data_IF_354850102907
#
_entry.id   IF_354850102907
#
_cell.length_a   1.000
_cell.length_b   1.000
_cell.length_c   1.000
_cell.angle_alpha   90.00
_cell.angle_beta   90.00
_cell.angle_gamma   90.00
#
_symmetry.space_group_name_H-M   'P 1'
#
loop_
_entity.id
_entity.type
_entity.pdbx_description
1 polymer ?
#
# COMPACT_ATOMS: atom_id res chain seq x y z
N UNK A 1 22.65 32.76 4.16
CA UNK A 1 21.45 31.82 4.58
C UNK A 1 21.53 30.93 3.04
N UNK A 2 21.52 29.49 2.98
CA UNK A 2 21.59 28.76 2.00
C UNK A 2 20.21 28.74 1.46
N UNK A 3 20.10 29.24 -0.31
CA UNK A 3 18.84 29.42 -0.51
C UNK A 3 18.00 28.05 -0.48
N UNK A 4 16.74 27.75 0.14
CA UNK A 4 16.07 26.28 0.95
C UNK A 4 16.29 25.71 -0.99
N UNK A 5 15.50 26.48 -2.01
CA UNK A 5 15.59 26.23 -3.28
C UNK A 5 16.26 25.08 -3.75
N UNK A 6 17.91 25.60 -3.33
CA UNK A 6 19.24 24.88 -3.81
C UNK A 6 19.27 23.72 -3.37
N UNK A 7 18.63 23.46 -2.08
CA UNK A 7 18.81 21.87 -1.26
C UNK A 7 18.63 20.66 -2.17
N UNK A 8 19.77 19.79 -2.26
CA UNK A 8 19.32 18.52 -2.60
C UNK A 8 19.95 17.41 -1.29
N UNK A 9 19.39 16.47 -1.73
CA UNK A 9 19.46 15.36 -0.65
C UNK A 9 20.64 14.48 -1.05
N UNK A 10 21.88 13.98 -0.55
CA UNK A 10 22.93 13.32 -0.61
C UNK A 10 22.53 11.73 -1.33
N UNK A 11 21.93 11.61 -1.99
CA UNK A 11 21.57 10.67 -3.38
C UNK A 11 22.56 9.00 -2.36
N UNK A 12 24.18 9.25 -2.63
CA UNK A 12 24.73 7.72 -2.19
C UNK A 12 24.65 7.31 -0.75
N UNK A 13 24.35 8.68 0.15
CA UNK A 13 23.96 8.28 1.39
C UNK A 13 22.70 7.20 1.86
N UNK A 14 21.37 7.85 0.65
CA UNK A 14 20.21 7.17 0.43
C UNK A 14 20.39 5.70 0.19
N UNK A 15 21.04 5.53 -0.94
CA UNK A 15 21.31 4.17 -1.38
C UNK A 15 21.73 3.25 -0.22
N UNK A 16 23.30 4.00 0.58
CA UNK A 16 23.81 3.09 1.63
C UNK A 16 22.80 2.69 2.66
N UNK A 17 22.11 3.64 2.62
CA UNK A 17 21.22 3.30 4.35
C UNK A 17 20.00 2.21 3.52
N UNK A 18 19.40 2.41 2.45
CA UNK A 18 18.61 1.14 2.22
C UNK A 18 19.59 0.23 1.87
N UNK A 19 20.81 0.10 1.30
CA UNK A 19 21.61 -1.38 1.39
C UNK A 19 21.66 -1.69 3.14
N UNK A 20 21.67 -0.96 4.00
CA UNK A 20 22.19 -0.85 5.23
C UNK A 20 20.93 -1.79 5.70
N UNK A 21 19.88 -1.26 5.53
CA UNK A 21 18.28 -1.96 6.00
C UNK A 21 17.89 -3.43 5.41
N UNK A 22 18.62 -3.83 3.71
CA UNK A 22 18.02 -4.34 3.23
C UNK A 22 18.94 -5.68 3.57
N UNK A 23 20.27 -5.63 4.57
CA UNK A 23 20.61 -6.32 4.74
C UNK A 23 19.91 -7.40 6.38
N UNK A 24 19.13 -6.33 6.72
CA UNK A 24 18.24 -6.92 8.07
C UNK A 24 17.18 -7.72 7.35
N UNK A 25 17.27 -9.06 7.41
CA UNK A 25 15.86 -9.79 6.52
C UNK A 25 16.81 -10.48 5.59
N UNK A 26 18.09 -10.09 4.89
CA UNK A 26 18.28 -10.60 3.66
C UNK A 26 18.29 -12.18 3.52
N UNK A 27 17.96 -12.65 2.53
CA UNK A 27 17.85 -13.94 2.44
C UNK A 27 19.17 -14.25 0.83
N UNK A 28 19.49 -16.22 0.72
CA UNK A 28 20.33 -16.48 0.02
C UNK A 28 20.17 -16.56 -1.39
N UNK A 29 18.17 -16.48 -1.90
CA UNK A 29 18.05 -16.30 -2.92
C UNK A 29 17.84 -14.54 -3.56
N UNK A 30 18.24 -13.67 -2.50
CA UNK A 30 18.56 -12.57 -2.94
C UNK A 30 17.07 -11.62 -2.15
N UNK A 31 16.72 -12.21 -1.83
CA UNK A 31 15.26 -11.70 -1.35
C UNK A 31 15.35 -11.06 0.04
N UNK A 32 14.66 -9.80 0.47
CA UNK A 32 14.53 -9.33 2.08
C UNK A 32 13.16 -9.78 2.33
N UNK A 33 13.35 -10.40 3.69
CA UNK A 33 12.15 -10.91 4.49
C UNK A 33 12.23 -10.62 6.00
N UNK A 34 11.18 -9.68 5.78
CA UNK A 34 11.13 -8.74 6.64
C UNK A 34 9.68 -9.10 7.48
N UNK A 35 8.99 -9.80 7.78
CA UNK A 35 7.43 -9.91 8.07
C UNK A 35 7.33 -8.82 9.35
N UNK A 36 5.87 -8.71 9.11
CA UNK A 36 5.91 -7.38 10.69
C UNK A 36 5.86 -8.21 11.73
N UNK A 37 6.57 -7.40 12.79
CA UNK A 37 6.65 -7.56 13.94
C UNK A 37 7.41 -9.36 14.58
N UNK A 38 8.08 -9.67 13.13
CA UNK A 38 9.00 -10.15 13.53
C UNK A 38 10.32 -9.83 14.21
N UNK A 39 11.76 -11.06 14.32
CA UNK A 39 12.84 -11.06 15.28
C UNK A 39 13.55 -9.57 13.90
N UNK A 40 13.26 -9.99 12.34
CA UNK A 40 14.42 -9.10 11.71
C UNK A 40 13.36 -7.75 11.46
N UNK A 41 11.72 -7.47 11.91
CA UNK A 41 11.22 -6.59 11.63
C UNK A 41 11.98 -5.60 13.00
N UNK A 42 11.99 -6.29 14.02
CA UNK A 42 13.34 -5.50 15.23
C UNK A 42 13.75 -5.30 15.00
N UNK A 43 14.73 -6.03 14.23
CA UNK A 43 15.91 -5.17 14.06
C UNK A 43 16.15 -4.46 12.97
N UNK A 44 14.91 -4.58 12.25
CA UNK A 44 15.14 -2.74 11.11
C UNK A 44 14.24 -2.06 11.72
N UNK A 45 13.47 -2.31 12.64
CA UNK A 45 13.09 -0.94 13.07
C UNK A 45 13.68 -0.56 14.36
N UNK A 46 14.70 -1.39 14.84
CA UNK A 46 15.56 -1.04 16.10
C UNK A 46 16.82 -0.08 15.19
N UNK A 47 17.16 -0.32 14.28
CA UNK A 47 18.19 0.28 12.88
C UNK A 47 17.44 1.55 12.92
N UNK A 48 16.01 1.64 12.28
CA UNK A 48 15.79 2.91 12.03
C UNK A 48 15.49 3.81 12.85
N UNK A 49 15.33 3.36 14.49
CA UNK A 49 15.55 4.24 15.34
C UNK A 49 16.15 4.89 15.60
N UNK A 50 17.53 4.21 15.37
CA UNK A 50 19.00 4.28 15.80
C UNK A 50 19.53 5.51 15.00
N UNK A 51 18.95 5.55 13.91
CA UNK A 51 19.20 6.52 12.80
C UNK A 51 18.54 7.93 13.46
N UNK A 52 17.09 6.92 13.44
CA UNK A 52 16.21 9.07 13.98
C UNK A 52 16.85 10.04 15.14
N UNK A 53 17.27 8.57 16.32
CA UNK A 53 17.90 9.36 17.16
C UNK A 53 19.30 10.06 16.78
N UNK A 54 20.08 9.74 16.04
CA UNK A 54 21.07 10.25 15.54
C UNK A 54 20.98 11.56 14.55
N UNK A 55 19.70 11.82 14.23
CA UNK A 55 19.62 13.23 12.98
C UNK A 55 18.56 13.82 14.90
N UNK A 56 18.71 13.68 15.84
CA UNK A 56 18.29 14.46 16.80
C UNK A 56 16.53 14.79 17.11
N UNK A 57 15.86 13.67 15.96
CA UNK A 57 14.61 14.00 16.00
C UNK A 57 14.12 13.53 17.15
N UNK A 58 12.62 13.77 17.68
CA UNK A 58 11.68 13.07 18.68
C UNK A 58 10.93 11.67 18.34
N UNK A 59 11.21 10.56 18.66
CA UNK A 59 10.96 9.45 18.43
C UNK A 59 9.74 9.31 19.10
N UNK A 60 8.49 8.76 18.74
CA UNK A 60 7.29 8.59 19.20
C UNK A 60 7.14 7.18 19.00
N UNK A 61 6.47 6.02 19.37
CA UNK A 61 5.79 5.09 19.08
C UNK A 61 4.38 4.79 19.34
N UNK A 62 2.87 4.58 18.95
CA UNK A 62 2.10 4.33 19.15
C UNK A 62 1.58 2.85 19.76
N UNK A 63 0.99 2.62 20.10
CA UNK A 63 -0.33 1.56 20.49
C UNK A 63 -0.47 0.28 19.55
N UNK A 64 -0.10 0.81 18.44
CA UNK A 64 -0.03 -0.66 17.12
C UNK A 64 1.25 -0.22 16.85
N UNK A 65 2.92 -0.10 17.14
CA UNK A 65 3.65 0.16 16.78
C UNK A 65 4.10 0.82 15.83
N UNK A 66 3.55 1.77 15.35
CA UNK A 66 3.75 2.75 14.35
C UNK A 66 4.54 3.97 14.47
N UNK A 67 5.38 4.03 14.14
CA UNK A 67 7.24 4.89 14.41
C UNK A 67 7.07 6.19 14.12
N UNK A 68 7.12 7.11 15.03
CA UNK A 68 7.26 8.57 14.26
C UNK A 68 8.67 9.25 14.53
N UNK A 69 9.37 10.11 14.17
CA UNK A 69 10.38 10.82 13.95
C UNK A 69 9.54 12.21 13.51
N UNK A 70 10.06 13.03 15.08
CA UNK A 70 9.42 14.35 14.47
C UNK A 70 10.92 15.23 14.71
N UNK A 71 11.23 16.38 13.82
CA UNK A 71 12.09 17.59 13.62
C UNK A 71 11.31 18.47 14.29
N UNK A 72 11.42 19.15 14.88
CA UNK A 72 10.78 20.59 15.55
C UNK A 72 10.78 21.43 14.10
N UNK A 73 9.84 22.45 14.20
CA UNK A 73 9.70 23.49 13.51
C UNK A 73 9.69 25.10 13.92
N UNK A 74 10.10 26.21 13.66
CA UNK A 74 9.91 27.01 14.23
C UNK A 74 8.43 27.82 15.37
N UNK A 75 7.60 27.19 14.32
CA UNK A 75 6.08 27.08 15.48
C UNK A 75 6.14 26.12 16.01
N UNK A 76 4.79 25.91 16.73
CA UNK A 76 4.19 25.28 17.58
C UNK A 76 2.64 25.13 15.96
N UNK A 77 2.86 23.79 15.47
CA UNK A 77 2.23 23.80 14.16
C UNK A 77 2.01 22.27 13.95
N UNK A 78 1.02 22.11 13.52
CA UNK A 78 1.20 20.32 12.55
C UNK A 78 1.96 19.94 11.91
N UNK A 79 2.40 18.87 12.15
CA UNK A 79 3.55 18.70 11.06
C UNK A 79 3.19 18.42 9.63
N UNK A 80 4.39 18.84 8.70
CA UNK A 80 4.30 18.13 7.70
C UNK A 80 5.63 16.84 7.51
N UNK A 81 4.30 15.38 7.04
CA UNK A 81 4.82 14.22 7.49
C UNK A 81 4.79 13.62 5.88
N UNK A 82 6.09 12.73 6.02
CA UNK A 82 6.31 12.01 4.90
C UNK A 82 6.47 9.95 5.72
N UNK A 83 6.76 9.09 5.15
CA UNK A 83 7.15 7.98 5.27
C UNK A 83 6.17 7.07 4.44
N UNK A 84 6.22 5.61 4.88
CA UNK A 84 5.41 4.43 4.25
C UNK A 84 5.77 3.11 5.64
N UNK A 85 6.25 2.11 5.30
CA UNK A 85 6.75 1.08 6.29
C UNK A 85 8.03 0.18 5.93
N UNK A 86 8.28 -0.38 6.51
CA UNK A 86 9.30 -1.43 6.41
C UNK A 86 9.27 -2.64 6.52
N UNK A 87 8.00 -3.22 6.69
CA UNK A 87 8.00 -4.42 6.71
C UNK A 87 7.52 -4.86 5.21
N UNK A 88 8.37 -6.62 4.83
CA UNK A 88 8.15 -6.91 3.96
C UNK A 88 7.10 -7.64 3.09
N UNK A 89 6.75 -8.37 2.19
CA UNK A 89 6.49 -9.82 1.68
C UNK A 89 7.72 -10.85 1.90
N UNK A 90 7.08 -11.99 1.81
CA UNK A 90 8.12 -13.17 1.86
C UNK A 90 9.25 -12.99 1.38
N UNK A 91 8.88 -12.55 -0.06
CA UNK A 91 10.20 -12.81 -1.34
C UNK A 91 10.39 -11.20 -1.54
N UNK A 92 10.51 -10.42 -1.11
CA UNK A 92 10.27 -8.69 -1.05
C UNK A 92 11.44 -8.79 -1.40
N UNK A 93 12.05 -7.37 -2.35
CA UNK A 93 13.51 -6.47 -2.46
C UNK A 93 13.08 -5.43 -1.15
N UNK A 94 14.06 -4.49 -1.78
CA UNK A 94 15.43 -3.85 -1.00
C UNK A 94 14.35 -2.29 -0.70
N UNK A 95 13.38 -1.99 -1.78
CA UNK A 95 12.99 -0.77 -1.87
C UNK A 95 11.15 -0.37 -1.59
N UNK A 96 10.57 -1.42 -1.67
CA UNK A 96 9.34 -1.46 -1.14
C UNK A 96 8.82 -0.76 -0.12
N UNK A 97 8.25 0.09 0.51
CA UNK A 97 7.74 0.67 1.51
C UNK A 97 9.12 1.63 2.25
N UNK A 98 10.24 0.91 2.43
CA UNK A 98 11.33 0.77 3.12
C UNK A 98 12.38 2.58 1.91
N UNK A 99 12.24 2.56 0.52
CA UNK A 99 12.68 3.35 0.33
C UNK A 99 11.70 5.30 0.75
N UNK A 100 10.65 5.17 0.86
CA UNK A 100 9.73 5.96 1.38
C UNK A 100 10.03 6.58 2.87
N UNK A 101 10.40 5.87 3.45
CA UNK A 101 10.93 6.20 5.07
C UNK A 101 12.22 6.59 5.18
N UNK A 102 12.80 6.03 4.48
CA UNK A 102 14.81 6.33 4.15
C UNK A 102 15.09 7.44 3.54
N UNK A 103 13.81 7.90 2.49
CA UNK A 103 14.42 9.24 1.81
C UNK A 103 13.55 10.52 2.61
N UNK A 104 12.59 10.13 3.67
CA UNK A 104 12.46 10.83 4.92
C UNK A 104 13.34 11.12 5.55
N UNK A 105 14.24 10.38 6.38
CA UNK A 105 14.96 10.57 7.17
C UNK A 105 16.76 11.34 6.59
N UNK A 106 16.24 11.00 5.01
CA UNK A 106 17.62 11.71 4.38
C UNK A 106 17.00 13.14 4.08
N UNK A 107 15.85 13.43 3.94
CA UNK A 107 15.06 14.85 3.92
C UNK A 107 16.18 15.70 4.91
N UNK A 108 15.58 14.82 6.45
CA UNK A 108 15.64 15.50 7.49
C UNK A 108 16.87 15.82 7.89
N UNK A 109 17.90 15.03 7.67
CA UNK A 109 19.38 15.07 7.74
C UNK A 109 19.81 16.41 6.81
N UNK A 110 19.70 16.28 5.18
CA UNK A 110 19.89 17.40 4.80
C UNK A 110 19.42 18.57 5.31
N UNK A 111 18.56 18.86 5.49
CA UNK A 111 18.14 20.03 6.63
C UNK A 111 18.67 20.50 7.51
N UNK A 112 18.93 19.70 8.89
CA UNK A 112 20.21 19.44 9.39
C UNK A 112 21.45 19.83 9.07
N UNK A 113 22.09 19.62 8.37
CA UNK A 113 23.20 19.31 7.69
C UNK A 113 23.36 21.18 6.86
N UNK A 114 21.98 21.94 6.55
CA UNK A 114 22.12 23.08 5.82
C UNK A 114 21.50 24.10 7.25
N UNK A 115 21.52 23.40 8.11
CA UNK A 115 21.07 24.05 9.32
C UNK A 115 19.62 24.93 8.39
N UNK A 116 19.16 24.67 8.43
CA UNK A 116 17.71 24.90 7.72
C UNK A 116 16.52 24.78 8.81
N UNK A 117 15.80 25.79 8.85
CA UNK A 117 14.20 25.82 9.89
C UNK A 117 13.35 26.19 8.57
N UNK A 118 12.41 24.82 9.18
CA UNK A 118 10.79 25.16 8.93
C UNK A 118 10.27 25.85 9.22
N UNK A 119 9.14 26.32 8.80
CA UNK A 119 7.65 26.60 10.05
C UNK A 119 7.57 25.66 10.69
N UNK A 120 6.54 25.15 10.01
CA UNK A 120 5.98 23.60 10.66
C UNK A 120 7.24 22.56 10.75
N UNK A 121 6.93 21.68 11.92
CA UNK A 121 7.89 20.31 12.48
C UNK A 121 7.43 19.41 10.74
N UNK A 122 8.81 18.60 10.56
CA UNK A 122 8.82 17.66 9.94
C UNK A 122 8.62 16.55 10.12
N UNK A 123 8.19 15.67 9.92
CA UNK A 123 8.15 14.19 10.38
C UNK A 123 8.58 12.84 9.50
N UNK A 124 8.63 11.51 9.60
CA UNK A 124 8.46 10.80 9.10
C UNK A 124 7.70 9.57 9.81
N UNK A 125 7.06 9.20 9.33
CA UNK A 125 6.31 7.78 10.10
C UNK A 125 6.66 6.76 9.55
N UNK A 126 6.78 5.35 10.05
CA UNK A 126 6.74 4.07 9.69
C UNK A 126 5.97 3.19 10.51
N UNK A 127 5.23 3.05 9.22
CA UNK A 127 3.56 2.08 9.56
C UNK A 127 4.08 0.34 10.14
N UNK A 128 3.04 0.01 10.63
CA UNK A 128 2.99 -1.24 10.79
C UNK A 128 2.28 -2.54 9.74
N UNK A 129 2.77 -3.33 9.53
CA UNK A 129 2.25 -4.16 8.71
C UNK A 129 1.42 -3.82 7.85
N UNK A 130 2.29 -3.05 6.90
CA UNK A 130 1.59 -2.13 5.55
C UNK A 130 1.02 -3.56 4.79
N UNK A 131 1.87 -4.58 4.62
CA UNK A 131 1.55 -5.85 3.52
C UNK A 131 0.77 -6.49 3.69
N UNK A 132 0.71 -6.89 4.89
CA UNK A 132 -0.43 -7.58 5.99
C UNK A 132 -0.69 -9.50 5.17
N UNK A 133 1.06 -9.85 4.92
CA UNK A 133 1.22 -11.05 4.79
C UNK A 133 0.83 -11.93 6.42
N UNK A 134 1.32 -11.57 7.36
CA UNK A 134 1.44 -12.12 8.87
C UNK A 134 0.16 -11.77 9.60
N UNK A 135 -0.44 -10.63 9.24
CA UNK A 135 -1.65 -10.29 9.90
C UNK A 135 -2.44 -9.39 8.71
N UNK A 136 -3.53 -9.85 8.67
CA UNK A 136 -5.03 -9.51 8.11
C UNK A 136 -5.76 -8.17 8.86
N UNK A 137 -6.32 -7.08 8.22
CA UNK A 137 -5.74 -6.71 6.99
C UNK A 137 -4.53 -6.31 6.74
N UNK A 138 -3.97 -5.74 5.31
CA UNK A 138 -2.76 -5.18 4.77
C UNK A 138 -2.93 -3.66 5.65
N UNK A 139 -2.11 -2.40 5.29
CA UNK A 139 -2.28 -1.83 5.69
C UNK A 139 -2.80 -1.61 7.44
N UNK A 140 -2.26 -2.46 8.39
CA UNK A 140 -2.96 -2.44 9.54
C UNK A 140 -2.99 -1.04 10.32
N UNK A 141 -1.31 -0.73 10.36
CA UNK A 141 -0.96 0.21 11.20
C UNK A 141 -1.76 1.23 11.21
N UNK A 142 -1.55 1.58 9.43
CA UNK A 142 -1.96 3.20 9.53
C UNK A 142 -3.75 3.45 9.04
N UNK A 143 -4.44 2.24 9.21
CA UNK A 143 -5.88 1.67 9.22
C UNK A 143 -6.80 2.36 10.58
N UNK A 144 -5.65 1.53 12.02
CA UNK A 144 -5.60 1.85 13.15
C UNK A 144 -5.15 3.28 13.72
N UNK A 145 -4.31 3.99 13.06
CA UNK A 145 -3.68 5.08 13.00
C UNK A 145 -5.11 6.24 12.44
N UNK A 146 -5.57 5.97 11.21
CA UNK A 146 -6.29 6.57 10.42
C UNK A 146 -8.23 6.59 11.23
N UNK A 147 -8.19 5.73 12.60
CA UNK A 147 -9.22 5.38 13.22
C UNK A 147 -10.40 4.64 12.45
N UNK A 148 -9.47 3.89 10.96
CA UNK A 148 -10.31 2.73 10.66
C UNK A 148 -10.85 1.09 11.41
N UNK A 149 -9.98 1.26 12.33
CA UNK A 149 -10.09 -0.41 13.15
C UNK A 149 -9.66 0.23 14.60
N UNK A 150 -10.19 -0.37 15.53
CA UNK A 150 -9.71 -0.06 17.16
C UNK A 150 -8.90 -0.85 17.41
N UNK A 151 -8.17 -0.54 18.46
CA UNK A 151 -6.55 -1.00 19.02
C UNK A 151 -6.79 -1.96 19.40
N UNK A 152 -7.99 -2.11 20.39
CA UNK A 152 -8.19 -3.69 20.58
C UNK A 152 -8.75 -4.81 19.91
N UNK A 153 -9.28 -4.49 18.57
CA UNK A 153 -9.79 -5.36 17.49
C UNK A 153 -8.20 -5.59 16.82
N UNK A 154 -7.93 -4.73 16.80
CA UNK A 154 -5.97 -5.12 15.86
C UNK A 154 -5.30 -6.25 17.23
N UNK A 155 -5.20 -5.68 18.18
CA UNK A 155 -4.31 -6.46 19.25
C UNK A 155 -4.81 -8.15 19.33
N UNK A 156 -6.07 -8.21 18.68
CA UNK A 156 -6.96 -9.59 18.70
C UNK A 156 -6.49 -10.38 17.23
N UNK A 157 -6.12 -9.54 16.11
CA UNK A 157 -6.11 -9.97 14.97
C UNK A 157 -4.80 -11.46 14.86
N UNK A 158 -4.92 -12.66 14.56
CA UNK A 158 -4.17 -14.18 15.14
C UNK A 158 -3.13 -13.11 13.75
N UNK A 159 -1.57 -14.13 13.93
CA UNK A 159 -0.94 -14.10 12.87
C UNK A 159 -1.34 -15.44 11.92
N UNK A 160 -0.73 -15.49 10.99
CA UNK A 160 -0.71 -16.90 10.19
C UNK A 160 -0.30 -18.09 10.46
N UNK A 161 0.88 -17.49 11.63
CA UNK A 161 1.77 -18.87 12.26
C UNK A 161 1.32 -18.57 13.90
N UNK A 162 0.12 -18.08 14.57
CA UNK A 162 -0.39 -18.78 15.35
C UNK A 162 -0.67 -16.97 16.16
N UNK A 163 0.88 -16.32 16.78
CA UNK A 163 0.32 -15.01 17.86
C UNK A 163 -0.30 -14.33 17.37
N UNK A 164 -1.08 -13.50 18.39
CA UNK A 164 -1.88 -12.72 18.19
C UNK A 164 -0.95 -11.09 17.74
N UNK A 165 -1.35 -10.26 17.37
CA UNK A 165 -0.69 -9.16 16.76
C UNK A 165 -0.32 -8.45 17.87
N UNK A 166 -1.17 -8.38 19.17
CA UNK A 166 -1.14 -7.30 20.33
C UNK A 166 0.49 -8.23 20.94
N UNK A 167 0.48 -9.75 21.17
CA UNK A 167 1.31 -10.41 21.83
C UNK A 167 2.61 -10.53 21.29
N UNK A 168 2.65 -10.25 20.41
CA UNK A 168 3.97 -10.26 19.06
C UNK A 168 4.37 -8.73 19.03
N UNK A 169 3.57 -7.52 19.17
CA UNK A 169 3.86 -6.13 19.55
C UNK A 169 4.70 -6.21 20.75
N UNK A 170 4.00 -6.64 21.22
CA UNK A 170 4.67 -6.70 23.22
C UNK A 170 5.95 -7.57 23.25
N UNK A 171 5.99 -8.60 22.47
CA UNK A 171 7.12 -9.72 22.47
C UNK A 171 8.58 -8.50 21.52
N UNK A 172 8.27 -8.17 20.72
CA UNK A 172 8.82 -7.47 20.22
C UNK A 172 9.78 -6.21 20.56
N UNK A 173 8.85 -5.29 21.82
CA UNK A 173 8.80 -4.07 22.66
C UNK A 173 8.31 -2.91 21.96
N UNK A 174 7.56 -2.69 20.98
CA UNK A 174 6.61 -1.87 20.36
C UNK A 174 5.59 -1.60 20.62
N UNK A 175 5.45 -2.13 21.54
CA UNK A 175 3.66 -1.63 22.26
C UNK A 175 3.82 -0.33 23.16
N UNK A 176 4.07 0.78 21.73
CA UNK A 176 3.96 1.67 22.50
C UNK A 176 2.66 2.70 22.96
N UNK A 177 3.26 4.06 23.70
CA UNK A 177 2.33 4.17 25.01
C UNK A 177 1.37 5.49 23.85
N UNK A 178 1.66 6.20 22.89
CA UNK A 178 1.13 7.22 22.18
C UNK A 178 0.10 6.80 21.67
N UNK A 179 -1.69 7.29 21.60
CA UNK A 179 -2.55 7.11 21.15
C UNK A 179 -2.56 6.91 19.51
N UNK A 180 -3.05 6.20 19.06
CA UNK A 180 -2.86 6.23 17.15
C UNK A 180 -4.01 7.30 16.97
N UNK A 181 -3.38 8.19 15.89
CA UNK A 181 -4.17 9.20 15.46
C UNK A 181 -3.82 10.67 16.52
N UNK A 182 -2.49 10.34 17.52
CA UNK A 182 -2.51 11.55 18.18
C UNK A 182 -2.15 12.67 17.47
N UNK A 183 -1.34 12.21 16.55
CA UNK A 183 -0.56 13.66 15.41
C UNK A 183 -1.38 13.20 14.10
N UNK A 184 -2.05 15.02 14.07
CA UNK A 184 -2.84 14.47 12.87
C UNK A 184 -2.21 15.43 11.80
N UNK A 185 -1.02 15.34 10.48
CA UNK A 185 -0.19 16.01 9.84
C UNK A 185 -1.26 17.37 9.19
N UNK A 186 -0.41 18.11 8.98
CA UNK A 186 -0.84 19.51 8.30
C UNK A 186 -0.62 18.59 6.59
N UNK A 187 -0.14 17.90 6.01
CA UNK A 187 -0.12 16.79 5.37
C UNK A 187 0.51 15.81 5.20
N UNK A 188 0.48 14.66 4.61
CA UNK A 188 1.15 13.70 4.27
C UNK A 188 1.40 13.51 2.95
N UNK A 189 2.97 13.01 2.72
CA UNK A 189 3.74 13.24 1.22
C UNK A 189 4.49 11.57 1.35
N UNK A 190 3.88 10.36 0.82
CA UNK A 190 4.43 9.20 0.70
C UNK A 190 5.18 9.06 -1.24
N UNK A 191 6.37 8.84 -0.89
CA UNK A 191 7.42 8.88 -2.00
C UNK A 191 7.99 6.93 -2.43
N UNK A 192 7.14 6.82 -2.95
CA UNK A 192 7.36 5.52 -3.53
C UNK A 192 7.71 5.03 -4.79
N UNK A 193 8.55 3.12 -4.72
CA UNK A 193 8.30 3.00 -6.10
C UNK A 193 7.27 2.65 -7.19
N UNK A 194 7.19 2.59 -8.15
CA UNK A 194 5.69 2.32 -8.53
C UNK A 194 5.30 1.33 -8.82
N UNK A 195 5.98 -0.25 -8.28
CA UNK A 195 5.91 -1.44 -8.07
C UNK A 195 4.87 -1.68 -9.74
N UNK A 196 4.86 -0.98 -10.84
CA UNK A 196 3.90 -1.48 -12.25
C UNK A 196 4.81 -0.57 -13.02
N UNK A 197 4.77 -1.43 -14.41
CA UNK A 197 5.70 -1.56 -15.60
C UNK A 197 5.65 0.15 -15.86
N UNK A 198 4.72 1.30 -15.94
CA UNK A 198 4.09 1.89 -16.73
C UNK A 198 5.18 3.25 -17.08
N UNK A 199 5.85 3.67 -15.85
CA UNK A 199 7.20 4.69 -16.13
C UNK A 199 8.14 4.31 -16.59
N UNK A 200 8.04 2.67 -16.26
CA UNK A 200 9.89 2.28 -17.15
C UNK A 200 9.73 1.96 -18.83
N UNK A 201 8.54 1.73 -18.53
CA UNK A 201 7.88 1.48 -20.37
C UNK A 201 7.97 2.60 -21.24
N UNK A 202 6.95 3.82 -20.63
CA UNK A 202 7.18 5.05 -21.08
C UNK A 202 8.42 6.09 -21.15
N UNK A 203 9.90 5.49 -20.34
CA UNK A 203 11.10 6.52 -20.23
C UNK A 203 10.94 7.26 -19.21
N UNK A 204 9.76 7.24 -18.34
CA UNK A 204 9.33 8.20 -17.48
C UNK A 204 10.58 8.15 -16.17
N UNK A 205 10.80 9.24 -15.34
CA UNK A 205 11.58 9.51 -14.64
C UNK A 205 10.83 9.83 -12.90
N UNK A 206 9.39 9.95 -13.07
CA UNK A 206 8.57 10.43 -11.75
C UNK A 206 6.88 10.30 -12.57
N UNK A 207 6.06 10.25 -11.07
CA UNK A 207 4.65 10.20 -11.26
C UNK A 207 4.33 11.45 -10.34
N UNK A 208 3.26 12.07 -10.21
CA UNK A 208 2.32 12.30 -9.29
C UNK A 208 1.25 11.66 -9.39
N UNK A 209 1.02 11.24 -8.56
CA UNK A 209 -0.17 10.44 -7.99
C UNK A 209 -1.44 10.64 -7.14
N UNK A 210 -2.20 10.74 -8.17
CA UNK A 210 -3.42 11.89 -8.29
C UNK A 210 -4.58 10.82 -7.39
N UNK A 211 -4.78 9.53 -7.79
CA UNK A 211 -5.23 8.70 -6.68
C UNK A 211 -4.94 7.22 -7.04
N UNK A 212 -5.60 6.72 -5.99
CA UNK A 212 -5.69 5.39 -6.03
C UNK A 212 -6.77 4.46 -5.91
N UNK A 213 -6.60 3.13 -6.33
CA UNK A 213 -7.64 1.88 -7.00
C UNK A 213 -8.81 1.78 -5.72
N UNK A 214 -9.77 1.73 -5.76
CA UNK A 214 -10.43 0.76 -5.23
C UNK A 214 -10.57 -0.78 -5.21
N UNK A 215 -10.58 -1.45 -4.06
CA UNK A 215 -10.33 -2.86 -4.09
C UNK A 215 -11.55 -3.73 -4.02
N UNK A 216 -11.55 -4.68 -4.62
CA UNK A 216 -12.82 -5.38 -4.15
C UNK A 216 -12.55 -6.94 -4.27
N UNK A 217 -11.85 -7.97 -3.31
CA UNK A 217 -11.69 -8.60 -3.13
C UNK A 217 -12.74 -10.20 -2.81
N UNK A 218 -12.90 -11.13 -3.67
CA UNK A 218 -14.09 -11.89 -2.95
C UNK A 218 -13.11 -13.44 -3.65
N UNK A 219 -13.66 -14.49 -2.19
CA UNK A 219 -13.74 -15.68 -2.80
C UNK A 219 -15.05 -16.52 -3.29
N UNK A 220 -14.48 -17.24 -4.55
CA UNK A 220 -16.13 -17.72 -4.90
C UNK A 220 -15.78 -19.36 -4.65
N UNK A 221 -16.55 -19.94 -4.34
CA UNK A 221 -16.89 -21.21 -3.78
C UNK A 221 -17.90 -22.07 -4.56
N UNK A 222 -17.78 -23.00 -5.54
CA UNK A 222 -18.64 -23.18 -6.74
C UNK A 222 -18.76 -24.80 -6.64
N UNK A 223 -19.62 -25.22 -6.03
CA UNK A 223 -19.61 -27.05 -5.92
C UNK A 223 -20.53 -27.44 -6.94
N UNK A 224 -20.21 -28.69 -6.99
CA UNK A 224 -21.26 -29.63 -8.23
C UNK A 224 -21.13 -31.23 -7.88
N UNK A 225 -21.03 -31.75 -8.65
CA UNK A 225 -21.20 -33.26 -8.25
C UNK A 225 -20.02 -34.27 -9.04
N UNK A 226 -18.82 -34.77 -8.33
CA UNK A 226 -18.19 -35.75 -9.01
C UNK A 226 -18.84 -36.76 -9.71
N UNK A 227 -18.49 -37.28 -10.58
CA UNK A 227 -18.59 -38.05 -11.51
C UNK A 227 -17.84 -38.85 -12.52
N UNK A 228 -17.86 -40.13 -13.16
CA UNK A 228 -16.87 -40.62 -13.66
C UNK A 228 -17.15 -39.50 -15.32
N UNK A 229 -15.42 -38.93 -15.85
CA UNK A 229 -15.83 -38.37 -16.52
C UNK A 229 -15.79 -38.69 -17.83
N UNK A 230 -15.37 -40.02 -18.42
CA UNK A 230 -16.49 -40.51 -19.71
C UNK A 230 -17.54 -41.33 -19.55
N UNK A 231 -18.46 -41.57 -18.50
CA UNK A 231 -19.33 -42.58 -18.69
C UNK A 231 -20.58 -41.39 -18.45
N UNK A 232 -20.51 -40.00 -17.67
CA UNK A 232 -21.47 -39.16 -17.78
C UNK A 232 -21.61 -38.15 -18.61
N UNK A 233 -22.87 -37.83 -19.20
CA UNK A 233 -23.29 -37.26 -20.69
C UNK A 233 -23.12 -36.05 -20.39
N UNK A 234 -23.24 -35.23 -21.03
CA UNK A 234 -22.40 -33.43 -21.00
C UNK A 234 -23.78 -32.85 -20.17
N UNK A 235 -25.12 -33.14 -20.44
CA UNK A 235 -26.12 -33.17 -19.80
C UNK A 235 -26.65 -33.05 -18.37
N UNK A 236 -25.75 -34.13 -18.11
CA UNK A 236 -25.99 -34.55 -17.04
C UNK A 236 -25.00 -34.19 -15.76
N UNK A 237 -23.81 -33.51 -16.45
CA UNK A 237 -23.18 -33.05 -15.71
C UNK A 237 -23.64 -31.54 -14.48
N UNK A 238 -22.65 -31.55 -13.49
CA UNK A 238 -22.41 -30.06 -12.24
C UNK A 238 -21.08 -30.02 -12.13
N UNK A 239 -20.61 -29.30 -12.98
CA UNK A 239 -19.00 -29.66 -13.21
C UNK A 239 -19.01 -28.14 -12.53
N UNK A 240 -18.14 -27.99 -10.92
CA UNK A 240 -17.41 -27.49 -11.07
C UNK A 240 -16.03 -26.34 -11.21
N UNK A 241 -15.24 -27.43 -12.84
CA UNK A 241 -14.41 -26.68 -12.46
C UNK A 241 -14.64 -25.77 -14.10
N UNK A 242 -15.56 -26.20 -14.56
CA UNK A 242 -16.34 -25.59 -15.43
C UNK A 242 -17.17 -24.17 -15.26
N UNK A 243 -17.56 -23.81 -13.89
CA UNK A 243 -18.07 -22.68 -13.68
C UNK A 243 -17.36 -22.29 -13.05
N UNK A 244 -16.05 -22.36 -12.63
CA UNK A 244 -14.51 -21.42 -12.00
C UNK A 244 -14.23 -21.05 -13.48
N UNK A 245 -13.88 -22.02 -14.38
CA UNK A 245 -13.85 -21.29 -16.02
C UNK A 245 -14.40 -20.32 -16.64
N UNK A 246 -15.46 -20.39 -17.11
CA UNK A 246 -16.34 -19.50 -16.78
C UNK A 246 -16.86 -18.35 -16.01
N UNK A 247 -16.19 -18.31 -14.70
CA UNK A 247 -15.66 -16.65 -14.37
C UNK A 247 -14.96 -16.57 -14.48
N UNK A 248 -13.95 -17.10 -14.49
CA UNK A 248 -12.45 -16.28 -15.25
C UNK A 248 -12.56 -15.83 -16.65
N UNK A 249 -13.68 -16.25 -17.60
CA UNK A 249 -13.56 -15.89 -18.72
C UNK A 249 -14.55 -14.31 -18.46
N UNK A 250 -15.42 -14.41 -17.83
CA UNK A 250 -16.35 -13.09 -17.27
C UNK A 250 -15.44 -12.23 -16.92
N UNK A 251 -14.60 -12.60 -15.90
CA UNK A 251 -13.94 -11.43 -14.88
C UNK A 251 -12.91 -10.93 -15.68
N UNK A 252 -12.42 -11.44 -16.74
CA UNK A 252 -11.02 -10.95 -18.03
C UNK A 252 -12.23 -9.97 -19.13
N UNK A 253 -13.31 -10.67 -19.25
CA UNK A 253 -14.30 -9.55 -20.30
C UNK A 253 -15.29 -8.41 -19.44
N UNK A 254 -15.45 -8.66 -18.62
CA UNK A 254 -16.14 -7.62 -17.52
C UNK A 254 -14.75 -6.74 -17.72
N UNK A 255 -13.60 -6.84 -17.50
CA UNK A 255 -12.40 -5.81 -17.10
C UNK A 255 -12.24 -4.78 -18.97
N UNK A 256 -12.48 -6.14 -19.90
CA UNK A 256 -12.12 -5.26 -20.57
C UNK A 256 -13.69 -4.36 -21.20
N UNK A 257 -14.72 -5.05 -20.83
CA UNK A 257 -16.43 -4.06 -21.39
C UNK A 257 -15.85 -2.36 -20.82
N UNK A 258 -15.58 -2.87 -19.19
CA UNK A 258 -15.54 -1.60 -18.65
C UNK A 258 -14.72 -0.60 -19.01
N UNK A 259 -13.48 -1.15 -19.59
CA UNK A 259 -12.26 -0.45 -19.88
C UNK A 259 -11.32 0.49 -18.69
N UNK A 260 -11.01 1.62 -19.30
CA UNK A 260 -10.38 3.08 -18.60
C UNK A 260 -9.69 1.98 -17.60
N UNK A 261 -9.53 2.23 -15.99
CA UNK A 261 -9.11 1.65 -15.48
C UNK A 261 -9.67 0.55 -14.51
N UNK A 262 -10.68 -0.15 -14.90
CA UNK A 262 -11.10 -1.43 -14.70
C UNK A 262 -10.04 -2.51 -15.10
N UNK A 263 -9.65 -2.90 -13.60
CA UNK A 263 -8.80 -4.47 -13.58
C UNK A 263 -9.55 -5.62 -13.26
N UNK A 264 -9.30 -6.82 -13.41
CA UNK A 264 -10.13 -8.09 -12.96
C UNK A 264 -9.13 -9.41 -12.97
N UNK A 265 -8.72 -10.10 -11.80
CA UNK A 265 -7.93 -10.95 -12.18
C UNK A 265 -8.61 -12.07 -11.39
N UNK A 266 -8.06 -13.56 -11.49
CA UNK A 266 -8.31 -14.37 -10.78
C UNK A 266 -6.98 -15.27 -10.53
N UNK A 267 -6.44 -14.71 -9.62
CA UNK A 267 -5.29 -14.99 -8.62
C UNK A 267 -5.03 -16.43 -8.25
N UNK A 268 -6.20 -17.20 -7.81
CA UNK A 268 -6.45 -18.58 -6.96
C UNK A 268 -7.05 -19.72 -7.97
N UNK A 269 -6.76 -20.72 -7.97
CA UNK A 269 -7.99 -21.64 -8.93
C UNK A 269 -7.68 -23.06 -8.11
N UNK A 270 -8.61 -23.50 -7.00
CA UNK A 270 -8.04 -25.15 -6.81
C UNK A 270 -9.31 -25.90 -6.89
N UNK A 271 -8.88 -26.66 -7.17
CA UNK A 271 -10.37 -28.00 -7.88
C UNK A 271 -9.86 -29.38 -6.96
N UNK A 272 -11.00 -29.79 -6.28
CA UNK A 272 -11.16 -30.92 -6.37
C UNK A 272 -12.05 -31.87 -6.72
N UNK A 273 -11.68 -33.22 -6.83
CA UNK A 273 -10.52 -34.04 -6.30
C UNK A 273 -9.19 -33.77 -7.41
N UNK A 274 -9.30 -32.72 -8.14
CA UNK A 274 -7.96 -32.41 -8.96
C UNK A 274 -7.81 -33.74 -9.85
N UNK A 275 -8.29 -34.79 -10.38
CA UNK A 275 -8.53 -36.25 -11.08
C UNK A 275 -8.41 -35.80 -12.74
N UNK A 276 -7.64 -36.69 -13.38
CA UNK A 276 -7.82 -36.45 -15.03
C UNK A 276 -9.21 -37.30 -15.23
N UNK A 277 -9.62 -38.13 -14.81
CA UNK A 277 -11.03 -39.23 -15.10
C UNK A 277 -12.17 -38.65 -14.21
N UNK A 278 -12.42 -37.48 -13.25
CA UNK A 278 -13.12 -37.42 -12.54
C UNK A 278 -13.69 -35.95 -12.72
N UNK A 279 -15.06 -35.56 -12.95
CA UNK A 279 -15.76 -34.35 -12.85
C UNK A 279 -15.94 -33.84 -11.56
N UNK A 280 -14.83 -32.80 -11.56
CA UNK A 280 -14.98 -31.88 -10.55
C UNK A 280 -15.95 -31.67 -9.13
N UNK A 281 -15.93 -31.86 -8.28
CA UNK A 281 -17.22 -31.08 -7.50
C UNK A 281 -17.02 -30.02 -7.00
N UNK A 282 -16.50 -29.75 -6.77
CA UNK A 282 -15.98 -28.02 -6.02
C UNK A 282 -14.53 -27.29 -6.58
N UNK A 283 -14.80 -26.12 -6.60
CA UNK A 283 -13.92 -25.14 -7.23
C UNK A 283 -13.32 -24.20 -6.63
N UNK A 284 -12.50 -23.48 -5.79
CA UNK A 284 -12.18 -22.56 -4.97
C UNK A 284 -11.53 -21.44 -5.98
N UNK A 285 -11.77 -20.76 -6.31
CA UNK A 285 -11.45 -19.05 -6.51
C UNK A 285 -11.35 -17.90 -5.91
N UNK A 286 -10.29 -17.06 -6.44
CA UNK A 286 -10.37 -15.73 -5.74
C UNK A 286 -10.64 -14.75 -7.00
N UNK A 287 -11.50 -13.84 -6.39
CA UNK A 287 -11.25 -12.81 -7.70
C UNK A 287 -11.38 -11.45 -7.27
N UNK A 288 -10.20 -10.53 -7.98
CA UNK A 288 -10.14 -9.29 -7.21
C UNK A 288 -10.20 -8.16 -8.51
N UNK A 289 -11.18 -7.03 -7.94
CA UNK A 289 -11.55 -6.44 -9.64
C UNK A 289 -11.20 -5.17 -8.40
N UNK A 290 -10.27 -4.16 -9.26
CA UNK A 290 -9.88 -2.75 -9.05
C UNK A 290 -10.78 -1.69 -9.72
N UNK A 291 -10.66 -0.62 -9.75
CA UNK A 291 -11.60 0.58 -10.38
C UNK A 291 -10.97 1.89 -9.73
N UNK A 292 -10.64 2.92 -10.18
CA UNK A 292 -10.65 4.40 -9.46
C UNK A 292 -11.97 5.26 -9.59
N UNK A 293 -12.81 4.73 -10.08
CA UNK A 293 -14.27 5.46 -10.12
C UNK A 293 -14.99 4.23 -9.20
N UNK A 294 -15.93 4.53 -7.93
CA UNK A 294 -16.21 3.89 -7.26
C UNK A 294 -17.27 3.04 -7.70
N UNK A 295 -18.24 3.87 -8.28
CA UNK A 295 -19.41 3.73 -9.26
C UNK A 295 -19.36 2.20 -10.75
N UNK A 296 -17.97 2.40 -10.94
CA UNK A 296 -17.37 1.41 -11.69
C UNK A 296 -17.41 0.36 -10.99
N UNK A 297 -16.50 0.07 -10.11
CA UNK A 297 -16.24 -0.61 -8.99
C UNK A 297 -17.57 -1.75 -8.59
N UNK A 298 -18.72 -1.03 -7.92
CA UNK A 298 -20.13 -1.50 -7.61
C UNK A 298 -20.99 -2.20 -9.30
N UNK A 299 -20.56 -1.11 -10.11
CA UNK A 299 -20.86 -2.08 -11.22
C UNK A 299 -20.26 -3.46 -11.68
N UNK A 300 -18.92 -3.10 -11.72
CA UNK A 300 -18.42 -4.54 -11.64
C UNK A 300 -18.24 -6.25 -10.56
N UNK A 301 -18.93 -5.44 -9.31
CA UNK A 301 -19.44 -6.21 -7.84
C UNK A 301 -20.72 -6.89 -8.21
N UNK A 302 -21.67 -6.13 -9.06
CA UNK A 302 -23.15 -6.22 -9.41
C UNK A 302 -23.55 -7.38 -10.49
N UNK A 303 -22.47 -6.88 -12.17
CA UNK A 303 -22.33 -7.73 -12.85
C UNK A 303 -21.93 -9.02 -12.51
N UNK A 304 -20.92 -9.16 -11.69
CA UNK A 304 -19.98 -10.34 -11.42
C UNK A 304 -21.14 -11.30 -10.50
N UNK A 305 -22.03 -10.45 -9.46
CA UNK A 305 -23.11 -10.95 -8.69
C UNK A 305 -24.06 -12.00 -9.50
N UNK A 306 -24.54 -11.32 -10.86
CA UNK A 306 -25.05 -11.40 -11.71
C UNK A 306 -25.14 -12.73 -12.55
N UNK A 307 -24.05 -12.69 -12.86
CA UNK A 307 -23.72 -13.84 -13.82
C UNK A 307 -23.47 -14.79 -13.10
N UNK A 308 -22.61 -15.18 -11.40
CA UNK A 308 -22.50 -16.15 -10.79
C UNK A 308 -24.12 -16.42 -10.55
N UNK A 309 -24.72 -15.83 -10.16
CA UNK A 309 -26.33 -16.53 -9.97
C UNK A 309 -27.02 -17.10 -11.36
N UNK A 310 -26.75 -16.38 -12.61
CA UNK A 310 -27.22 -17.03 -13.90
C UNK A 310 -26.05 -18.64 -13.96
N UNK A 311 -25.22 -18.42 -13.77
CA UNK A 311 -24.53 -19.92 -14.07
C UNK A 311 -24.60 -20.61 -13.17
N UNK A 312 -24.89 -20.35 -11.47
CA UNK A 312 -25.45 -21.58 -10.84
C UNK A 312 -26.79 -21.98 -11.07
N UNK A 313 -28.06 -21.25 -11.76
CA UNK A 313 -28.90 -21.87 -12.39
C UNK A 313 -29.40 -22.52 -13.80
N UNK A 314 -27.97 -22.26 -14.85
CA UNK A 314 -28.02 -22.80 -15.75
C UNK A 314 -27.82 -23.99 -15.83
N UNK A 315 -26.09 -24.20 -14.80
CA UNK A 315 -25.23 -25.50 -14.68
C UNK A 315 -25.65 -26.35 -13.55
N UNK A 316 -26.86 -25.86 -12.67
CA UNK A 316 -27.24 -26.56 -11.28
C UNK A 316 -25.84 -26.41 -10.68
N UNK A 317 -25.57 -25.55 -10.11
CA UNK A 317 -24.16 -25.41 -9.55
C UNK A 317 -24.71 -24.63 -8.11
N UNK A 318 -23.96 -25.08 -7.18
CA UNK A 318 -24.22 -24.04 -5.65
C UNK A 318 -22.97 -23.56 -5.62
N UNK A 319 -23.01 -22.06 -5.95
CA UNK A 319 -22.20 -20.86 -5.61
C UNK A 319 -22.41 -19.83 -3.91
N UNK A 320 -21.29 -20.09 -3.60
CA UNK A 320 -21.35 -19.12 -2.73
C UNK A 320 -20.18 -17.76 -2.75
N UNK A 321 -20.53 -16.73 -2.43
CA UNK A 321 -19.52 -15.88 -2.60
C UNK A 321 -18.79 -15.65 -0.74
N UNK A 322 -18.07 -14.66 -0.89
CA UNK A 322 -16.95 -14.44 0.65
C UNK A 322 -16.37 -13.42 -0.03
N UNK A 323 -16.87 -12.12 0.56
CA UNK A 323 -15.71 -10.77 0.54
C UNK A 323 -14.86 -11.03 1.47
N UNK A 324 -13.67 -10.99 1.34
CA UNK A 324 -12.24 -10.72 1.43
C UNK A 324 -11.44 -9.67 1.84
N UNK A 325 -11.62 -8.82 1.09
CA UNK A 325 -11.53 -7.19 1.14
C UNK A 325 -12.46 -6.26 0.73
N UNK A 326 -12.78 -5.21 0.83
CA UNK A 326 -13.29 -3.40 0.10
C UNK A 326 -12.46 -2.30 0.72
N UNK A 327 -11.58 -1.95 -0.10
CA UNK A 327 -11.82 -0.49 -0.20
C UNK A 327 -12.08 0.32 -1.49
N UNK A 328 -12.68 1.61 -0.61
CA UNK A 328 -13.07 2.64 -1.60
C UNK A 328 -11.94 3.39 -2.80
N UNK A 329 -12.28 3.55 -4.02
CA UNK A 329 -10.90 4.70 -4.43
C UNK A 329 -11.04 5.51 -3.88
N UNK A 330 -9.29 6.24 -3.69
CA UNK A 330 -8.87 7.33 -2.73
C UNK A 330 -8.72 8.12 -3.98
N UNK A 331 -9.13 9.33 -4.14
CA UNK A 331 -9.08 10.89 -4.67
C UNK A 331 -7.28 11.68 -3.94
N UNK A 332 -6.44 11.86 -3.89
CA UNK A 332 -5.63 12.51 -3.10
C UNK A 332 -5.65 14.05 -3.86
N UNK A 333 -5.50 14.95 -2.23
CA UNK A 333 -5.34 16.48 -2.69
C UNK A 333 -4.23 16.95 -3.09
N UNK A 334 -5.25 17.48 -4.88
CA UNK A 334 -5.19 18.47 -5.63
C UNK A 334 -4.48 18.96 -5.10
N UNK A 335 -3.83 19.89 -4.09
CA UNK A 335 -3.23 20.86 -4.17
C UNK A 335 -2.28 20.40 -3.80
N UNK A 336 -1.50 18.97 -3.18
CA UNK A 336 -0.40 19.04 -3.13
C UNK A 336 0.24 18.18 -4.20
N UNK A 337 -1.11 17.55 -5.05
CA UNK A 337 -0.62 17.16 -6.61
C UNK A 337 0.50 18.01 -7.04
N UNK A 338 -0.26 19.09 -7.49
CA UNK A 338 -0.26 20.62 -8.18
C UNK A 338 1.56 21.00 -7.52
N UNK A 339 1.53 21.10 -6.31
CA UNK A 339 2.91 21.15 -5.45
C UNK A 339 3.79 20.03 -6.17
N UNK A 340 3.85 19.03 -5.82
CA UNK A 340 5.03 17.69 -6.72
C UNK A 340 5.14 18.30 -8.01
N UNK A 341 3.83 18.30 -8.86
CA UNK A 341 3.98 18.84 -10.48
C UNK A 341 4.78 20.15 -10.56
N UNK A 342 5.10 21.42 -9.64
CA UNK A 342 5.19 22.65 -9.97
C UNK A 342 6.69 22.22 -9.62
N UNK A 343 6.95 21.02 -8.49
CA UNK A 343 8.23 20.87 -7.75
C UNK A 343 9.11 20.30 -8.90
N UNK A 344 8.49 19.16 -9.31
CA UNK A 344 9.18 18.38 -10.77
C UNK A 344 9.98 19.76 -11.38
N UNK A 345 8.85 20.56 -12.27
CA UNK A 345 9.14 21.70 -13.25
C UNK A 345 9.91 22.52 -12.33
N UNK A 346 10.30 22.77 -11.34
CA UNK A 346 11.44 23.53 -10.70
C UNK A 346 12.35 23.09 -10.41
N UNK A 347 12.46 21.14 -10.57
CA UNK A 347 14.02 20.55 -11.52
C UNK A 347 14.25 20.16 -12.58
N UNK A 348 13.59 20.83 -13.60
CA UNK A 348 13.87 21.12 -14.74
C UNK A 348 13.51 19.38 -15.20
N UNK A 349 12.18 18.81 -14.40
CA UNK A 349 12.22 17.18 -14.87
C UNK A 349 10.86 16.94 -15.09
N UNK A 350 10.41 15.89 -16.17
CA UNK A 350 9.18 15.97 -16.18
C UNK A 350 8.61 15.12 -15.51
N UNK A 351 6.99 15.20 -14.69
CA UNK A 351 6.30 14.33 -14.53
C UNK A 351 5.15 13.66 -14.90
N UNK A 352 4.84 12.59 -14.44
CA UNK A 352 3.48 11.96 -15.76
C UNK A 352 2.43 12.06 -13.77
N UNK A 353 1.14 12.46 -14.24
CA UNK A 353 -0.24 12.17 -13.97
C UNK A 353 0.40 10.71 -13.69
N UNK A 354 -0.19 9.96 -12.56
CA UNK A 354 -0.46 8.24 -12.63
C UNK A 354 -1.95 8.23 -11.79
N UNK A 355 -2.17 7.04 -11.47
CA UNK A 355 -2.84 6.39 -10.40
C UNK A 355 -2.09 5.23 -9.67
N UNK A 356 -2.17 5.09 -8.64
CA UNK A 356 -1.77 4.07 -7.77
C UNK A 356 -2.80 2.24 -7.91
N UNK A 357 -1.83 1.61 -8.50
CA UNK A 357 -2.80 0.34 -8.43
C UNK A 357 -2.75 -0.87 -7.37
N UNK A 358 -1.59 -0.15 -6.07
CA UNK A 358 -1.45 -1.19 -4.81
C UNK A 358 -2.04 -0.27 -3.92
N UNK A 359 -2.58 -0.29 -3.28
CA UNK A 359 -2.88 -0.14 -1.62
C UNK A 359 -1.32 0.64 -0.80
N UNK A 360 -1.45 1.12 -0.35
CA UNK A 360 -0.48 2.13 0.09
C UNK A 360 -1.09 2.79 1.67
N UNK A 361 0.11 3.42 2.67
CA UNK A 361 -0.42 3.71 3.94
C UNK A 361 -1.12 5.35 3.55
N UNK A 362 -0.58 5.80 2.35
CA UNK A 362 -1.26 7.44 1.80
C UNK A 362 -3.00 7.00 1.77
N UNK A 363 -2.98 5.58 1.44
CA UNK A 363 -4.76 5.88 1.34
C UNK A 363 -5.52 5.45 2.85
N UNK A 364 -4.67 5.59 3.89
CA UNK A 364 -5.26 5.47 5.06
C UNK A 364 -5.00 6.82 5.93
N UNK A 365 -3.80 7.38 5.64
CA UNK A 365 -3.74 9.23 5.57
C UNK A 365 -4.68 9.25 5.11
N UNK A 366 -4.86 9.15 4.05
CA UNK A 366 -5.75 10.69 3.07
C UNK A 366 -7.59 10.80 3.61
N UNK A 367 -7.74 9.87 4.89
CA UNK A 367 -8.89 9.96 5.54
C UNK A 367 -8.78 10.98 6.66
N UNK A 368 -7.55 11.15 7.17
CA UNK A 368 -7.60 11.88 8.20
C UNK A 368 -6.91 13.09 7.85
N UNK A 369 -6.06 13.60 6.67
CA UNK A 369 -5.36 14.49 6.54
C UNK A 369 -5.26 15.40 4.78
N UNK A 370 -4.74 15.97 4.03
CA UNK A 370 -4.12 16.43 3.12
C UNK A 370 -2.80 15.47 2.80
N UNK A 371 -3.43 14.62 1.11
CA UNK A 371 -2.09 13.58 1.35
C UNK A 371 -2.18 13.28 -0.42
N UNK A 372 -0.79 13.33 -1.13
CA UNK A 372 -0.71 12.85 -1.98
C UNK A 372 1.14 11.66 -1.79
N UNK A 373 0.91 11.16 -3.40
CA UNK A 373 1.80 10.06 -3.83
C UNK A 373 3.26 10.65 -4.71
N UNK A 374 4.19 10.38 -4.74
CA UNK A 374 4.94 10.45 -5.28
C UNK A 374 5.86 9.26 -5.98
N UNK A 375 6.08 8.66 -7.10
CA UNK A 375 6.24 7.10 -7.98
C UNK A 375 7.43 7.63 -8.63
N UNK A 376 8.74 7.01 -8.25
CA UNK A 376 9.49 6.43 -9.14
C UNK A 376 9.56 5.19 -10.01
N UNK A 377 10.34 5.01 -11.23
CA UNK A 377 10.28 3.68 -12.08
C UNK A 377 10.25 2.06 -11.18
N UNK A 378 9.93 1.32 -11.52
CA UNK A 378 10.09 -0.05 -11.34
C UNK A 378 10.47 -0.72 -12.57
N UNK A 379 11.95 -1.05 -12.58
CA UNK A 379 12.37 -1.83 -13.56
C UNK A 379 11.73 -2.90 -14.11
N UNK A 380 10.78 -2.81 -15.48
CA UNK A 380 10.01 -4.04 -15.85
C UNK A 380 8.80 -4.13 -15.15
N UNK A 381 8.32 -3.26 -14.14
CA UNK A 381 7.48 -3.44 -13.25
C UNK A 381 7.42 -4.30 -12.15
N UNK A 382 8.51 -4.64 -11.78
CA UNK A 382 9.07 -5.55 -11.00
C UNK A 382 8.94 -5.40 -9.20
N UNK A 383 8.13 -5.80 -8.78
CA UNK A 383 7.96 -5.74 -7.56
C UNK A 383 7.54 -7.02 -6.72
N UNK A 384 7.63 -6.85 -5.41
CA UNK A 384 7.54 -8.37 -4.39
C UNK A 384 8.30 -9.00 -4.69
N UNK A 385 9.33 -9.04 -5.63
CA UNK A 385 10.72 -10.12 -5.85
C UNK A 385 11.75 -9.24 -5.44
N UNK A 386 12.51 -10.66 -5.58
CA UNK A 386 14.28 -10.24 -5.12
C UNK A 386 14.83 -9.56 -6.28
N UNK A 387 14.45 -9.55 -7.67
CA UNK A 387 14.63 -8.88 -8.55
C UNK A 387 14.14 -7.59 -9.01
N UNK A 388 13.56 -6.83 -8.00
CA UNK A 388 13.15 -5.26 -7.42
C UNK A 388 13.97 -4.50 -7.82
N UNK A 389 13.86 -3.68 -8.74
CA UNK A 389 14.97 -2.54 -8.53
C UNK A 389 14.46 -1.10 -9.22
N UNK A 390 15.12 -0.18 -9.14
CA UNK A 390 14.79 1.16 -9.32
C UNK A 390 16.31 1.81 -9.86
N UNK A 391 16.27 2.75 -10.70
CA UNK A 391 17.86 3.26 -10.81
C UNK A 391 18.32 4.33 -9.89
N UNK A 392 19.24 4.02 -9.47
CA UNK A 392 20.12 5.28 -8.12
C UNK A 392 19.25 6.32 -8.95
N UNK A 393 19.68 6.90 -9.80
CA UNK A 393 19.65 8.43 -10.59
C UNK A 393 18.06 8.61 -10.24
N UNK A 394 16.99 7.74 -10.54
CA UNK A 394 15.52 7.46 -10.09
C UNK A 394 15.06 7.97 -9.19
N UNK A 395 15.49 7.31 -7.50
CA UNK A 395 16.01 7.27 -6.03
C UNK A 395 16.30 8.04 -5.74
N UNK A 396 17.24 9.06 -6.11
CA UNK A 396 17.86 10.50 -5.90
C UNK A 396 16.96 11.53 -5.92
N UNK A 397 16.09 11.12 -7.18
CA UNK A 397 15.56 12.26 -8.26
C UNK A 397 14.20 12.25 -7.19
N UNK A 398 13.44 10.99 -7.06
CA UNK A 398 12.23 10.70 -6.02
C UNK A 398 12.41 11.80 -4.74
N UNK A 399 13.72 11.42 -4.03
CA UNK A 399 13.65 12.30 -3.00
C UNK A 399 14.04 13.37 -3.16
N UNK A 400 14.90 14.23 -4.05
CA UNK A 400 14.78 15.59 -4.16
C UNK A 400 13.61 16.24 -4.43
N UNK A 401 12.57 15.67 -4.99
CA UNK A 401 11.06 16.23 -5.42
C UNK A 401 10.23 16.05 -3.93
N UNK A 402 10.60 15.16 -3.24
CA UNK A 402 9.99 14.72 -1.50
C UNK A 402 10.26 16.07 -0.81
N UNK A 403 11.95 16.04 -0.95
CA UNK A 403 12.84 16.88 -0.06
C UNK A 403 11.99 18.65 -0.28
N UNK A 404 11.84 19.15 -1.98
CA UNK A 404 11.38 20.68 -1.92
C UNK A 404 10.06 20.57 -1.84
N UNK A 405 8.97 19.36 -1.99
CA UNK A 405 7.71 19.08 -1.83
C UNK A 405 7.23 19.60 -0.79
N UNK A 406 7.82 18.95 0.25
CA UNK A 406 7.93 19.16 2.02
C UNK A 406 8.11 20.19 2.61
N UNK A 407 9.68 21.20 2.28
CA UNK A 407 10.04 22.28 2.48
C UNK A 407 8.70 23.64 1.67
N UNK A 408 8.19 23.54 1.06
CA UNK A 408 7.06 24.41 0.18
C UNK A 408 5.59 23.88 1.11
N UNK A 409 5.73 22.93 1.53
CA UNK A 409 4.31 22.76 2.51
C UNK A 409 4.42 22.91 3.99
N UNK A 410 5.68 22.51 4.33
CA UNK A 410 6.22 22.97 5.34
C UNK A 410 6.67 25.02 5.95
N UNK A 411 6.60 25.61 4.89
CA UNK A 411 6.58 26.92 4.52
C UNK A 411 5.15 27.65 4.26
N UNK A 412 4.26 27.11 3.83
CA UNK A 412 2.67 27.66 4.02
C UNK A 412 2.10 28.07 5.08
N UNK A 413 1.76 29.37 4.90
CA UNK A 413 0.79 29.95 5.71
C UNK A 413 -0.62 29.88 5.88
N UNK A 414 -0.70 28.57 6.28
CA UNK A 414 -2.12 28.31 6.92
C UNK A 414 -2.34 26.69 6.92
N UNK A 415 -3.40 26.42 7.35
CA UNK A 415 -3.74 25.00 8.45
C UNK A 415 -4.62 24.74 6.81
N UNK A 416 -4.10 23.53 6.36
CA UNK A 416 -4.67 22.87 5.10
C UNK A 416 -6.26 22.11 6.30
N UNK A 417 -7.25 22.25 6.18
CA UNK A 417 -8.63 21.41 6.47
C UNK A 417 -8.38 20.33 5.24
N UNK A 418 -8.63 19.11 5.49
CA UNK A 418 -8.82 17.96 4.61
C UNK A 418 -10.33 18.55 3.74
N UNK A 419 -10.22 18.64 2.73
CA UNK A 419 -11.37 19.05 2.08
C UNK A 419 -12.77 18.49 2.31
N UNK A 420 -13.86 19.02 3.00
CA UNK A 420 -15.34 18.19 3.24
C UNK A 420 -15.68 17.94 2.15
N UNK A 421 -15.48 16.55 1.83
CA UNK A 421 -16.14 15.79 0.49
C UNK A 421 -17.76 15.92 1.95
N UNK A 422 -18.56 16.58 0.81
CA UNK A 422 -19.85 16.68 1.16
C UNK A 422 -20.72 15.41 1.08
N UNK A 423 -20.43 14.65 2.02
CA UNK A 423 -21.35 12.99 1.86
C UNK A 423 -20.76 12.70 3.12
N UNK A 424 -22.43 12.51 4.03
CA UNK A 424 -22.48 12.12 4.90
C UNK A 424 -22.40 10.67 5.14
N UNK A 425 -21.20 10.27 5.74
CA UNK A 425 -21.33 8.93 5.75
C UNK A 425 -22.01 8.12 6.95
N UNK A 426 -23.29 7.54 6.68
CA UNK A 426 -24.28 7.07 7.84
C UNK A 426 -22.81 5.68 8.35
N UNK A 427 -22.32 5.56 8.96
CA UNK A 427 -21.70 4.67 9.74
C UNK A 427 -22.78 3.15 9.90
N UNK A 428 -22.94 2.50 9.55
CA UNK A 428 -23.71 1.75 9.18
C UNK A 428 -23.09 0.22 8.25
N UNK A 429 -22.03 -0.28 9.00
CA UNK A 429 -21.74 -2.05 8.09
C UNK A 429 -20.53 -2.37 9.18
N UNK A 430 -21.24 -2.93 9.94
CA UNK A 430 -20.28 -4.44 10.40
C UNK A 430 -20.20 -5.36 9.73
N UNK A 431 -18.47 -5.61 10.21
CA UNK A 431 -17.44 -6.43 9.67
C UNK A 431 -18.60 -7.58 9.78
#
# INVERSE_FOLDING_TARGET
MSNLKDLRINGHRLIRDIEALAKVGAREDGSCCRLALTDEDRMGRDLVVSWMHGLGVEVRIDRVGNIFGLRRGTEDLPPVMTGSHIDTVTTGGKLDGAYGVLAGLEVIRTLNEAAASTRHPIGVAVFTNEEGVRFHPDMLGSLVYAGGLAVGEAWAIPATDGPSFGEELVRIGYAGAMAPGAIVPQAFVELHIEQGPILDAEGGSLGAVGNLQGISWQEVTIRGVANHAGTTPMRMRRDAAYGAARTVCFVHDLAREIGGTQVGTVGSFKVTPNLINVIPREAIITVDLRNTDESLLQEAELRLGAFLRDLSDREGLEIQTRRLARFEPVVFDQRIVSIIQETAEFLDQPIRPMTSGAGQDAQMMARICPTAMIFVPSIGGISHSPSECTRPEHLELGANVLLQTVLRLAECAGVWSAGATDGSVSVNGRI
#
